data_IF_028102760821
#
_entry.id   IF_028102760821
#
_cell.length_a   1.000
_cell.length_b   1.000
_cell.length_c   1.000
_cell.angle_alpha   90.00
_cell.angle_beta   90.00
_cell.angle_gamma   90.00
#
_symmetry.space_group_name_H-M   'P 1'
#
loop_
_entity.id
_entity.type
_entity.pdbx_description
1 polymer ?
#
# COMPACT_ATOMS: atom_id res chain seq x y z
N UNK A 1 -16.83 15.64 1.59
CA UNK A 1 -16.67 15.38 3.13
C UNK A 1 -15.89 15.59 3.84
N UNK A 2 -15.29 16.68 4.60
CA UNK A 2 -13.67 17.22 4.97
C UNK A 2 -14.11 17.26 6.40
N UNK A 3 -13.03 16.38 6.81
CA UNK A 3 -13.62 15.93 8.64
C UNK A 3 -12.33 16.97 9.02
N UNK A 4 -13.34 17.85 9.97
CA UNK A 4 -12.70 19.26 10.79
C UNK A 4 -11.46 18.92 11.66
N UNK A 5 -10.85 19.93 11.44
CA UNK A 5 -9.36 20.29 12.11
C UNK A 5 -10.05 20.98 13.67
N UNK A 6 -9.87 20.27 14.41
CA UNK A 6 -10.46 20.91 15.81
C UNK A 6 -9.50 21.38 16.81
N UNK A 7 -9.27 22.86 16.68
CA UNK A 7 -8.04 23.56 17.57
C UNK A 7 -9.02 23.52 18.85
N UNK A 8 -7.81 23.32 19.97
CA UNK A 8 -8.28 23.55 21.39
C UNK A 8 -6.35 23.88 22.00
N UNK A 9 -6.57 25.24 21.58
CA UNK A 9 -5.76 26.49 22.62
C UNK A 9 -4.81 26.28 23.99
N UNK A 10 -4.27 26.65 23.62
CA UNK A 10 -2.65 26.69 24.96
C UNK A 10 -3.33 27.12 25.77
N UNK A 11 -2.90 26.08 27.38
CA UNK A 11 -2.48 26.85 28.47
C UNK A 11 -1.29 26.56 28.75
N UNK A 12 -0.47 26.86 29.65
CA UNK A 12 1.37 27.36 30.40
C UNK A 12 1.17 26.24 30.84
N UNK A 13 2.33 25.53 30.57
CA UNK A 13 3.53 24.63 31.81
C UNK A 13 3.80 25.36 32.99
N UNK A 14 3.52 24.35 34.07
CA UNK A 14 4.06 25.01 35.04
C UNK A 14 5.53 24.07 35.42
N UNK A 15 6.64 24.72 35.67
CA UNK A 15 8.18 24.35 35.93
C UNK A 15 7.68 23.48 36.88
N UNK A 16 8.65 22.30 36.78
CA UNK A 16 9.47 20.71 37.48
C UNK A 16 9.13 21.12 39.10
N UNK A 17 8.44 20.23 39.63
CA UNK A 17 8.88 19.17 40.68
C UNK A 17 9.36 17.64 40.36
N UNK A 18 10.27 17.77 40.46
CA UNK A 18 11.70 16.28 40.46
C UNK A 18 10.86 15.32 41.41
N UNK A 19 10.01 14.50 41.62
CA UNK A 19 9.32 13.32 41.80
C UNK A 19 9.08 12.87 41.24
N UNK A 20 8.84 11.21 41.09
CA UNK A 20 8.08 9.68 40.24
C UNK A 20 8.58 9.61 38.58
N UNK A 21 10.38 9.51 38.74
CA UNK A 21 10.43 8.73 37.04
C UNK A 21 10.34 7.64 37.39
N UNK A 22 9.65 6.85 38.11
CA UNK A 22 9.37 4.97 37.75
C UNK A 22 8.55 5.07 37.35
N UNK A 23 6.76 5.67 37.27
CA UNK A 23 5.84 5.34 36.39
C UNK A 23 6.05 6.20 35.38
N UNK A 24 7.18 6.85 34.41
CA UNK A 24 6.71 6.66 32.85
C UNK A 24 8.01 5.77 32.40
N UNK A 25 8.68 5.71 33.04
CA UNK A 25 9.92 3.86 32.32
C UNK A 25 9.07 3.11 32.38
N UNK A 26 8.16 2.53 33.29
CA UNK A 26 7.60 1.29 33.04
C UNK A 26 6.02 1.54 32.30
N UNK A 27 5.74 2.61 31.64
CA UNK A 27 4.54 2.86 30.66
C UNK A 27 5.31 2.75 29.62
N UNK A 28 6.85 3.57 29.68
CA UNK A 28 7.61 3.30 27.67
C UNK A 28 7.62 2.08 27.66
N UNK A 29 8.29 1.45 28.60
CA UNK A 29 8.88 -0.28 28.48
C UNK A 29 7.77 -1.01 28.02
N UNK A 30 6.40 -0.85 28.67
CA UNK A 30 5.37 -1.96 28.45
C UNK A 30 4.35 -1.64 27.02
N UNK A 31 4.51 0.07 27.06
CA UNK A 31 4.54 -0.12 25.08
C UNK A 31 5.72 -0.42 24.04
N UNK A 32 6.88 -0.47 24.53
CA UNK A 32 8.09 -0.79 23.62
C UNK A 32 7.76 -2.67 23.66
N UNK A 33 7.30 -3.33 24.80
CA UNK A 33 6.83 -4.11 24.87
C UNK A 33 5.79 -5.09 23.83
N UNK A 34 4.87 -4.21 23.94
CA UNK A 34 3.43 -4.58 23.27
C UNK A 34 3.84 -4.47 21.96
N UNK A 35 4.27 -2.93 21.37
CA UNK A 35 4.98 -3.25 19.82
C UNK A 35 5.86 -4.02 19.32
N UNK A 36 6.99 -4.57 20.08
CA UNK A 36 7.49 -6.02 20.01
C UNK A 36 6.67 -7.28 19.34
N UNK A 37 5.69 -7.10 20.46
CA UNK A 37 4.84 -8.58 20.62
C UNK A 37 4.04 -8.10 19.26
N UNK A 38 3.40 -7.49 18.95
CA UNK A 38 2.60 -6.84 17.88
C UNK A 38 3.44 -7.47 16.18
N UNK A 39 4.81 -6.91 16.67
CA UNK A 39 5.66 -7.44 15.07
C UNK A 39 5.60 -9.17 15.30
N UNK A 40 6.06 -9.38 16.13
CA UNK A 40 6.01 -11.10 15.78
C UNK A 40 4.60 -11.84 15.88
N UNK A 41 3.73 -10.78 15.89
CA UNK A 41 2.50 -12.03 16.00
C UNK A 41 1.82 -11.33 14.33
N UNK A 42 2.55 -10.27 13.35
CA UNK A 42 2.58 -9.47 12.20
C UNK A 42 3.01 -10.70 11.63
N UNK A 43 4.39 -10.79 11.91
CA UNK A 43 5.48 -11.96 10.84
C UNK A 43 4.44 -13.14 11.30
N UNK A 44 4.08 -13.74 12.15
CA UNK A 44 3.67 -15.09 11.96
C UNK A 44 2.12 -14.71 11.32
N UNK A 45 0.98 -14.00 11.25
CA UNK A 45 0.49 -13.80 10.34
C UNK A 45 0.79 -13.63 8.94
N UNK A 46 1.81 -13.26 8.78
CA UNK A 46 2.53 -12.59 7.41
C UNK A 46 2.76 -14.36 6.57
N UNK A 47 3.40 -15.52 7.22
CA UNK A 47 4.02 -16.53 7.28
C UNK A 47 2.64 -17.75 6.86
N UNK A 48 1.39 -17.09 7.75
CA UNK A 48 -0.11 -18.05 7.60
C UNK A 48 -0.96 -17.87 6.59
N UNK A 49 -0.48 -18.39 5.07
CA UNK A 49 -1.22 -18.18 4.03
C UNK A 49 -2.82 -18.29 4.17
N UNK A 50 -3.24 -19.18 4.94
CA UNK A 50 -4.57 -19.00 5.36
C UNK A 50 -5.21 -17.79 5.85
N UNK A 51 -4.76 -16.95 6.32
CA UNK A 51 -5.30 -15.51 6.74
C UNK A 51 -5.05 -14.59 5.46
N UNK A 52 -4.42 -15.05 4.28
CA UNK A 52 -4.45 -14.47 2.90
C UNK A 52 -5.68 -14.58 2.19
N UNK A 53 -7.09 -14.16 2.68
CA UNK A 53 -8.16 -14.86 2.15
C UNK A 53 -8.92 -13.09 2.00
N UNK A 54 -9.17 -12.84 0.92
CA UNK A 54 -9.89 -11.73 0.57
C UNK A 54 -11.20 -11.56 0.22
N UNK A 55 -11.94 -10.99 0.22
CA UNK A 55 -13.25 -10.49 -0.58
C UNK A 55 -13.30 -11.83 -1.38
N UNK A 56 -14.55 -12.35 -2.00
CA UNK A 56 -14.78 -13.60 -2.51
C UNK A 56 -14.38 -14.33 -2.68
N UNK A 57 -13.33 -14.84 -2.04
CA UNK A 57 -12.08 -16.04 -2.04
C UNK A 57 -11.37 -16.01 -2.67
N UNK A 58 -10.93 -14.45 -3.62
CA UNK A 58 -9.60 -14.23 -3.87
C UNK A 58 -8.75 -14.07 -2.83
N UNK A 59 -7.14 -14.01 -3.18
CA UNK A 59 -6.22 -13.70 -2.21
C UNK A 59 -6.55 -12.23 -2.01
N UNK A 60 -6.20 -11.68 -0.68
CA UNK A 60 -6.00 -10.80 -0.20
C UNK A 60 -4.43 -9.84 -0.85
N UNK A 61 -3.28 -10.59 -1.19
CA UNK A 61 -2.39 -9.93 -1.66
C UNK A 61 -2.40 -10.55 -2.94
N UNK A 62 -1.83 -9.48 -4.33
CA UNK A 62 -1.18 -10.39 -5.10
C UNK A 62 0.32 -10.78 -5.05
N UNK A 63 0.01 -12.15 -6.59
CA UNK A 63 1.37 -12.75 -6.39
C UNK A 63 2.25 -12.21 -7.44
N UNK A 64 1.90 -10.93 -7.89
CA UNK A 64 3.03 -9.82 -8.61
C UNK A 64 4.01 -9.44 -7.91
N UNK A 65 5.31 -9.78 -8.31
CA UNK A 65 6.54 -9.13 -7.65
C UNK A 65 7.11 -7.81 -7.97
N UNK A 66 6.39 -7.11 -8.94
CA UNK A 66 6.44 -5.82 -9.84
C UNK A 66 5.70 -5.30 -10.48
N UNK A 67 5.78 -3.92 -10.45
CA UNK A 67 4.63 -3.42 -10.90
C UNK A 67 4.61 -3.74 -12.41
N UNK A 68 5.39 -4.25 -13.55
CA UNK A 68 5.62 -4.70 -14.58
C UNK A 68 4.39 -5.66 -14.64
N UNK A 69 4.14 -6.82 -13.89
CA UNK A 69 3.21 -7.59 -13.57
C UNK A 69 1.98 -7.62 -12.83
N UNK A 70 1.67 -6.84 -12.85
CA UNK A 70 0.67 -5.84 -12.16
C UNK A 70 -0.77 -5.34 -13.66
N UNK A 71 -1.69 -6.64 -13.68
CA UNK A 71 -2.66 -6.29 -14.66
C UNK A 71 -4.36 -6.44 -13.69
N UNK A 72 -5.17 -6.52 -14.88
CA UNK A 72 -6.81 -6.07 -13.95
C UNK A 72 -7.14 -7.09 -13.22
N UNK A 73 -6.81 -8.19 -13.32
CA UNK A 73 -7.17 -9.12 -11.92
C UNK A 73 -6.25 -9.35 -10.81
N UNK A 74 -5.57 -8.10 -10.76
CA UNK A 74 -4.87 -7.37 -9.63
C UNK A 74 -5.42 -6.43 -8.63
N UNK A 75 -6.54 -5.70 -9.53
CA UNK A 75 -6.80 -4.93 -8.68
C UNK A 75 -7.93 -5.27 -7.35
N UNK A 76 -8.42 -4.31 -6.67
CA UNK A 76 -8.54 -4.60 -5.15
C UNK A 76 -8.17 -5.55 -4.57
N UNK A 77 -6.46 -6.24 -4.62
CA UNK A 77 -5.88 -6.56 -4.32
C UNK A 77 -4.37 -5.92 -3.55
N UNK A 78 -4.09 -6.38 -2.61
CA UNK A 78 -2.82 -5.54 -2.01
C UNK A 78 -1.81 -5.77 -2.25
N UNK A 79 -0.29 -4.62 -2.98
CA UNK A 79 0.83 -5.13 -3.09
C UNK A 79 2.05 -4.89 -2.25
N UNK A 80 2.72 -5.47 -1.56
CA UNK A 80 3.63 -5.13 -1.04
C UNK A 80 4.95 -5.14 -1.36
N UNK A 81 5.48 -3.88 -1.17
CA UNK A 81 6.68 -3.29 -1.53
C UNK A 81 7.83 -2.85 -0.18
N UNK A 82 9.13 -2.37 -0.33
CA UNK A 82 9.95 -2.38 0.41
C UNK A 82 9.82 -0.56 0.37
N UNK A 83 9.30 -0.34 1.83
CA UNK A 83 9.43 0.76 1.83
C UNK A 83 10.80 2.10 2.07
N UNK A 84 11.93 1.08 2.07
CA UNK A 84 13.48 1.98 1.43
C UNK A 84 13.18 2.04 0.17
N UNK A 85 12.79 1.25 -0.34
CA UNK A 85 13.25 1.55 -1.92
C UNK A 85 12.21 1.96 -2.41
N UNK A 86 11.16 2.26 -2.22
CA UNK A 86 9.92 3.58 -2.06
C UNK A 86 10.34 4.99 -2.08
N UNK A 87 11.22 5.20 -0.77
CA UNK A 87 11.64 6.53 -0.52
C UNK A 87 12.86 7.26 -1.39
N UNK A 88 13.61 5.65 -1.52
CA UNK A 88 14.90 6.22 -2.87
C UNK A 88 14.24 6.42 -4.17
N UNK A 89 12.93 6.06 -4.55
CA UNK A 89 12.87 6.51 -5.57
C UNK A 89 11.96 8.04 -5.82
N UNK A 90 11.51 8.34 -4.66
CA UNK A 90 10.33 9.39 -4.17
C UNK A 90 11.07 10.72 -3.67
N UNK A 91 11.97 11.64 -4.41
CA UNK A 91 13.03 12.63 -3.36
C UNK A 91 11.99 13.73 -2.49
N UNK A 92 10.74 13.54 -3.28
CA UNK A 92 9.83 14.43 -2.13
C UNK A 92 9.71 14.07 -1.14
N UNK A 93 9.83 12.31 -0.51
CA UNK A 93 9.15 11.68 0.34
C UNK A 93 7.37 11.10 -0.27
N UNK A 94 7.17 10.21 1.24
CA UNK A 94 5.68 9.94 1.09
C UNK A 94 4.98 10.98 1.59
N UNK A 95 3.76 11.15 1.08
CA UNK A 95 2.66 12.08 1.91
C UNK A 95 2.47 11.80 3.34
N UNK A 96 2.75 12.52 4.69
CA UNK A 96 2.19 12.84 5.94
C UNK A 96 1.44 11.37 6.25
N UNK A 97 0.10 11.46 5.95
CA UNK A 97 -0.94 10.54 5.67
C UNK A 97 -0.91 9.22 5.88
N UNK A 98 0.20 8.62 4.39
CA UNK A 98 0.78 7.03 4.21
C UNK A 98 1.79 6.98 5.08
N UNK A 99 2.69 7.44 6.01
CA UNK A 99 3.42 7.44 6.57
C UNK A 99 3.04 6.69 8.06
N UNK A 100 2.29 7.96 7.94
CA UNK A 100 1.42 7.37 9.80
C UNK A 100 0.78 6.26 9.38
N UNK A 101 -0.04 5.74 8.70
CA UNK A 101 -0.59 4.67 8.21
C UNK A 101 0.23 3.03 7.94
N UNK A 102 1.20 3.67 7.51
CA UNK A 102 2.19 2.56 7.24
C UNK A 102 2.84 2.27 8.98
N UNK A 103 3.20 2.81 10.13
CA UNK A 103 3.43 3.15 11.12
C UNK A 103 2.32 2.11 11.96
N UNK A 104 1.35 3.15 11.68
CA UNK A 104 0.17 2.44 12.76
C UNK A 104 -0.03 0.83 12.23
N UNK A 105 -0.08 0.36 10.60
CA UNK A 105 -0.39 -0.98 10.53
C UNK A 105 0.83 -1.67 10.78
N UNK A 106 1.85 -1.07 10.51
CA UNK A 106 3.41 -1.96 10.50
C UNK A 106 3.06 -3.15 9.27
N UNK A 107 2.68 -2.19 8.16
CA UNK A 107 2.56 -3.19 7.29
C UNK A 107 2.66 -2.59 5.86
N UNK A 108 3.81 -2.84 5.06
CA UNK A 108 4.37 -1.73 3.76
C UNK A 108 3.66 -2.28 2.71
N UNK A 109 2.42 -2.21 2.56
CA UNK A 109 1.37 -2.75 1.34
C UNK A 109 0.62 -1.97 0.93
N UNK A 110 0.03 -1.78 -0.52
CA UNK A 110 -0.69 -0.49 -1.31
C UNK A 110 -1.59 -1.42 -1.93
N UNK A 111 -2.86 -0.98 -1.44
CA UNK A 111 -4.36 -1.39 -2.51
C UNK A 111 -3.65 -0.73 -3.84
N UNK A 112 -4.03 -2.08 -4.61
CA UNK A 112 -3.88 -1.82 -6.21
C UNK A 112 -5.33 -1.33 -6.37
N UNK A 113 -5.37 -0.44 -7.54
CA UNK A 113 -7.09 0.23 -7.53
C UNK A 113 -6.88 0.09 -9.58
N UNK A 114 -8.46 -0.07 -9.60
CA UNK A 114 -8.29 0.35 -10.98
C UNK A 114 -8.19 1.34 -11.92
N UNK A 115 -8.33 2.60 -11.48
CA UNK A 115 -7.47 3.62 -11.96
C UNK A 115 -6.32 3.50 -11.70
N UNK A 116 -5.23 3.07 -10.84
CA UNK A 116 -4.05 2.65 -10.95
C UNK A 116 -3.54 2.25 -12.01
N UNK A 117 -4.11 1.19 -12.58
CA UNK A 117 -3.77 0.16 -13.18
C UNK A 117 -4.00 0.87 -14.87
N UNK A 118 -5.26 1.47 -14.53
CA UNK A 118 -5.69 2.09 -16.13
C UNK A 118 -4.53 3.25 -16.08
N UNK A 119 -4.18 4.02 -15.42
CA UNK A 119 -3.14 5.06 -15.55
C UNK A 119 -1.52 4.37 -16.10
N UNK A 120 -1.16 3.26 -15.63
CA UNK A 120 -0.05 2.30 -15.30
C UNK A 120 -0.17 1.90 -17.02
N UNK A 121 -1.42 1.30 -17.45
CA UNK A 121 -1.35 0.84 -19.49
C UNK A 121 -0.97 1.72 -19.87
N UNK A 122 -1.86 3.21 -19.68
CA UNK A 122 -1.28 4.42 -21.00
C UNK A 122 0.14 4.32 -20.86
N UNK A 123 1.03 4.60 -19.24
CA UNK A 123 2.35 5.07 -19.26
C UNK A 123 2.80 3.96 -20.55
N UNK A 124 2.47 2.47 -20.55
CA UNK A 124 3.15 1.04 -21.02
C UNK A 124 2.90 1.65 -22.47
N UNK A 125 1.59 1.58 -22.90
CA UNK A 125 1.71 1.71 -23.90
C UNK A 125 2.05 2.94 -25.05
N UNK A 126 2.25 3.90 -24.30
CA UNK A 126 3.45 4.94 -24.86
C UNK A 126 4.81 4.83 -25.16
N UNK A 127 5.54 3.67 -24.33
CA UNK A 127 6.84 3.21 -24.39
C UNK A 127 7.00 1.85 -24.97
N UNK A 128 6.05 1.28 -24.78
CA UNK A 128 5.61 -0.50 -25.89
C UNK A 128 4.64 -0.13 -26.16
N UNK A 129 3.89 0.14 -27.48
CA UNK A 129 2.70 0.34 -28.04
C UNK A 129 2.23 -1.19 -28.53
N UNK A 130 1.45 -2.03 -28.23
CA UNK A 130 1.18 -3.35 -28.46
C UNK A 130 0.97 -3.43 -29.97
N UNK A 131 1.85 -3.99 -30.67
CA UNK A 131 1.52 -4.68 -31.57
C UNK A 131 0.37 -4.91 -32.27
N UNK A 132 -0.56 -3.68 -32.95
CA UNK A 132 -1.76 -3.61 -33.33
C UNK A 132 -1.56 -5.45 -34.27
N UNK A 133 -2.22 -6.18 -34.40
CA UNK A 133 -2.42 -6.90 -35.42
C UNK A 133 -2.66 -5.86 -36.40
N UNK A 134 -2.25 -6.14 -37.29
CA UNK A 134 -2.53 -5.21 -38.51
C UNK A 134 -3.54 -6.50 -39.03
N UNK A 135 -5.07 -6.06 -39.28
CA UNK A 135 -5.78 -6.76 -40.09
C UNK A 135 -5.70 -6.16 -41.82
N UNK A 136 -4.49 -6.78 -42.12
CA UNK A 136 -4.22 -6.78 -43.45
C UNK A 136 -5.34 -7.16 -44.30
N UNK A 137 -6.32 -6.25 -45.25
CA UNK A 137 -6.67 -6.38 -45.67
C UNK A 137 -7.35 -8.15 -46.60
N UNK A 138 -8.21 -8.15 -47.23
CA UNK A 138 -9.15 -9.46 -48.21
C UNK A 138 -10.28 -9.24 -48.01
N UNK A 139 -10.86 -8.01 -48.87
CA UNK A 139 -12.06 -8.40 -49.65
C UNK A 139 -11.64 -9.00 -51.05
N UNK A 140 -12.32 -10.06 -51.11
CA UNK A 140 -12.82 -10.67 -52.42
C UNK A 140 -13.12 -11.84 -52.36
N UNK A 141 -14.34 -12.43 -52.20
CA UNK A 141 -14.98 -13.61 -53.24
C UNK A 141 -16.24 -12.92 -53.35
N UNK A 142 -16.68 -12.44 -54.89
CA UNK A 142 -17.84 -12.81 -55.87
C UNK A 142 -18.13 -13.91 -56.23
N UNK A 143 -19.23 -14.68 -55.76
CA UNK A 143 -19.29 -16.16 -56.27
C UNK A 143 -20.38 -15.72 -57.22
N UNK A 144 -20.44 -16.53 -58.29
CA UNK A 144 -20.90 -16.73 -59.85
C UNK A 144 -21.37 -17.99 -59.66
N UNK A 145 -22.52 -18.34 -59.09
CA UNK A 145 -23.11 -19.93 -59.48
C UNK A 145 -24.90 -19.82 -60.29
#
# INVERSE_FOLDING_TARGET
MYYLFSSRLNLPLPLLDIVASSSVDDAVHDVISNERNRRRLLDEDERNKTLDIGPNGRTLFTNAGSLSELNRKDACSYMKFSRKKLEEVLPERLPVGMVKEFEETMRDALLVRHGFLDLWDNFRRIVDPPLQASSSKGVFSAYKG
#
